data_IF_385209078972
#
_entry.id   IF_385209078972
#
_cell.length_a   1.000
_cell.length_b   1.000
_cell.length_c   1.000
_cell.angle_alpha   90.00
_cell.angle_beta   90.00
_cell.angle_gamma   90.00
#
_symmetry.space_group_name_H-M   'P 1'
#
loop_
_entity.id
_entity.type
_entity.pdbx_description
1 polymer ?
#
# COMPACT_ATOMS: atom_id res chain seq x y z
N UNK A 1 -7.37 -10.25 -4.57
CA UNK A 1 -6.30 -9.91 -5.48
C UNK A 1 -5.44 -9.14 -4.51
N UNK A 2 -4.41 -8.76 -4.74
CA UNK A 2 -3.41 -8.18 -4.08
C UNK A 2 -3.99 -7.52 -3.16
N UNK A 3 -4.14 -8.64 -1.92
CA UNK A 3 -4.61 -8.38 -0.90
C UNK A 3 -2.99 -7.46 0.59
N UNK A 4 -3.14 -6.96 0.56
CA UNK A 4 -2.15 -6.27 1.88
C UNK A 4 -2.56 -7.02 2.76
N UNK A 5 -1.33 -7.98 3.41
CA UNK A 5 -1.10 -8.67 4.54
C UNK A 5 -1.40 -7.84 5.64
N UNK A 6 -0.19 -7.13 5.96
CA UNK A 6 0.15 -5.92 6.74
C UNK A 6 0.74 -4.75 6.09
N UNK A 7 -0.02 -3.50 6.55
CA UNK A 7 0.50 -2.45 6.00
C UNK A 7 1.62 -1.91 6.10
N UNK A 8 2.30 -2.43 7.46
CA UNK A 8 3.91 -1.95 7.49
C UNK A 8 4.52 -2.45 7.08
N UNK A 9 4.56 -3.99 6.44
CA UNK A 9 5.43 -4.40 5.33
C UNK A 9 5.60 -4.99 4.49
N UNK A 10 4.44 -4.72 3.55
CA UNK A 10 3.81 -4.58 2.49
C UNK A 10 3.95 -3.58 1.89
N UNK A 11 3.37 -2.69 2.31
CA UNK A 11 3.50 -1.19 2.08
C UNK A 11 4.25 0.32 2.03
N UNK A 12 4.44 0.05 3.50
CA UNK A 12 5.08 1.31 3.97
C UNK A 12 6.34 1.45 4.73
N UNK A 13 6.86 0.15 5.10
CA UNK A 13 8.54 -0.21 5.57
C UNK A 13 8.76 -1.64 4.82
N UNK A 14 10.07 -1.55 3.94
CA UNK A 14 10.94 -2.94 3.81
C UNK A 14 11.97 -2.46 4.24
N UNK A 15 12.20 -3.94 5.37
CA UNK A 15 13.58 -3.93 5.85
C UNK A 15 13.69 -3.04 7.06
N UNK A 16 12.65 -2.52 7.30
CA UNK A 16 12.73 -1.47 8.35
C UNK A 16 12.92 -0.11 7.58
N UNK A 17 13.17 0.06 6.74
CA UNK A 17 12.99 1.54 6.06
C UNK A 17 12.07 1.72 5.21
N UNK A 18 11.27 2.98 5.32
CA UNK A 18 9.81 3.85 4.73
C UNK A 18 10.56 3.81 3.77
N UNK A 19 9.37 3.16 2.87
CA UNK A 19 9.10 3.16 1.33
C UNK A 19 8.72 4.63 0.71
N UNK A 20 9.69 5.27 0.30
CA UNK A 20 9.37 6.89 -0.26
C UNK A 20 8.89 6.63 -1.44
N UNK A 21 8.18 5.80 -2.23
CA UNK A 21 7.12 6.15 -3.09
C UNK A 21 5.89 6.45 -2.65
N UNK A 22 5.84 5.72 -1.35
CA UNK A 22 4.50 5.96 -0.75
C UNK A 22 4.28 7.72 -0.29
N UNK A 23 5.27 8.08 0.12
CA UNK A 23 5.07 9.75 0.46
C UNK A 23 3.26 10.04 -0.02
N UNK A 24 3.06 10.03 -1.64
CA UNK A 24 2.22 10.73 -2.15
C UNK A 24 0.95 9.92 -2.06
N UNK A 25 1.17 8.41 -2.01
CA UNK A 25 -0.23 7.43 -1.76
C UNK A 25 -0.73 7.55 -0.21
N UNK A 26 0.41 8.16 0.72
CA UNK A 26 -0.47 8.06 2.00
C UNK A 26 -1.55 9.21 1.82
N UNK A 27 -2.11 10.05 0.91
CA UNK A 27 -3.29 10.81 0.82
C UNK A 27 -4.17 10.16 0.70
N UNK A 28 -4.23 8.79 -0.76
CA UNK A 28 -5.00 7.78 -0.71
C UNK A 28 -5.80 7.43 0.31
N UNK A 29 -4.73 7.17 1.55
CA UNK A 29 -5.89 6.56 2.56
C UNK A 29 -5.40 7.10 3.67
N UNK A 30 -4.97 8.13 3.89
CA UNK A 30 -5.75 9.55 4.86
C UNK A 30 -6.19 10.58 4.75
N UNK A 31 -6.76 10.95 2.95
CA UNK A 31 -7.48 12.02 3.20
C UNK A 31 -9.21 11.62 3.18
N UNK A 32 -9.64 12.19 4.44
CA UNK A 32 -11.57 11.77 4.37
C UNK A 32 -12.02 12.36 3.44
N UNK A 33 -13.50 11.83 2.99
CA UNK A 33 -14.33 12.58 2.09
C UNK A 33 -15.67 12.54 2.66
N UNK A 34 -16.60 13.21 2.84
CA UNK A 34 -17.87 13.58 2.90
C UNK A 34 -18.33 11.86 2.24
N UNK A 35 -18.18 11.63 0.66
CA UNK A 35 -18.70 11.58 0.14
C UNK A 35 -18.41 10.53 -0.66
N UNK A 36 -18.49 9.02 -1.31
CA UNK A 36 -17.97 8.39 -2.19
C UNK A 36 -17.81 9.38 -3.32
N UNK A 37 -16.28 9.71 -4.21
CA UNK A 37 -16.48 10.18 -6.15
C UNK A 37 -16.16 9.45 -6.59
N UNK A 38 -16.72 8.56 -7.49
CA UNK A 38 -15.71 8.02 -8.60
C UNK A 38 -15.14 8.98 -9.59
N UNK A 39 -15.26 10.35 -10.01
CA UNK A 39 -14.81 11.38 -10.92
C UNK A 39 -13.77 12.02 -10.49
N UNK A 40 -13.56 12.00 -9.14
CA UNK A 40 -12.56 12.93 -8.64
C UNK A 40 -11.43 12.21 -7.38
N UNK A 41 -9.86 12.15 -8.23
CA UNK A 41 -8.59 11.64 -6.99
C UNK A 41 -8.50 12.31 -6.24
N UNK A 42 -7.99 11.76 -5.23
CA UNK A 42 -7.50 12.27 -4.18
C UNK A 42 -6.26 13.35 -4.01
N UNK A 43 -6.69 14.52 -3.81
CA UNK A 43 -5.55 15.74 -3.40
C UNK A 43 -4.09 14.98 -2.94
N UNK A 44 -3.04 14.73 -3.53
CA UNK A 44 -1.63 14.50 -3.23
C UNK A 44 -0.56 15.39 -3.25
N UNK A 45 0.52 15.45 -2.35
CA UNK A 45 1.34 16.78 -2.05
C UNK A 45 1.87 16.81 -3.84
N UNK A 46 2.15 18.25 -3.99
CA UNK A 46 2.48 18.78 -5.28
C UNK A 46 4.12 18.91 -4.18
N UNK A 47 5.18 17.85 -5.60
CA UNK A 47 6.41 18.33 -4.66
C UNK A 47 7.32 19.17 -5.85
N UNK A 48 6.37 19.38 -6.48
CA UNK A 48 7.21 20.92 -7.39
C UNK A 48 8.33 20.69 -8.74
N UNK A 49 8.22 19.31 -8.69
CA UNK A 49 9.61 18.98 -9.43
C UNK A 49 9.16 17.24 -9.72
N UNK A 50 9.97 16.48 -11.07
CA UNK A 50 9.31 15.28 -11.54
C UNK A 50 10.77 14.29 -10.50
N UNK A 51 11.99 15.00 -10.69
CA UNK A 51 12.97 14.58 -9.97
C UNK A 51 12.69 13.78 -8.41
N UNK A 52 11.58 13.13 -8.68
CA UNK A 52 11.65 12.40 -6.83
C UNK A 52 12.75 11.88 -6.03
N UNK A 53 13.62 11.75 -6.59
CA UNK A 53 15.18 11.20 -5.50
C UNK A 53 15.98 12.22 -5.06
N UNK A 54 15.68 13.12 -6.07
CA UNK A 54 16.92 14.51 -5.80
C UNK A 54 15.96 14.70 -4.65
N UNK A 55 14.63 15.01 -4.77
CA UNK A 55 13.98 15.62 -3.78
C UNK A 55 14.13 15.06 -2.62
N UNK A 56 13.55 13.91 -2.28
CA UNK A 56 14.07 13.16 -1.00
C UNK A 56 15.41 13.02 -0.46
N UNK A 57 16.47 13.53 -1.54
CA UNK A 57 17.79 13.73 -0.66
C UNK A 57 17.69 15.13 -0.27
N UNK A 58 17.39 16.34 -0.76
CA UNK A 58 17.08 17.26 -0.51
C UNK A 58 16.37 17.75 1.05
N UNK A 59 15.16 16.75 0.92
CA UNK A 59 14.36 16.81 1.65
C UNK A 59 15.22 16.79 3.46
N UNK A 60 16.43 15.59 3.18
CA UNK A 60 16.61 14.83 4.45
C UNK A 60 15.72 13.95 5.09
N UNK A 61 15.65 14.27 6.54
CA UNK A 61 14.97 13.27 7.54
C UNK A 61 13.56 13.53 6.97
N UNK A 62 12.59 11.91 7.30
CA UNK A 62 11.28 12.14 6.94
C UNK A 62 10.19 13.32 7.46
N UNK A 63 10.76 13.87 8.95
CA UNK A 63 10.21 14.50 9.58
C UNK A 63 9.82 16.11 9.00
N UNK A 64 10.80 16.60 8.10
CA UNK A 64 10.67 17.48 7.17
C UNK A 64 9.70 17.69 5.85
N UNK A 65 9.20 16.61 6.05
CA UNK A 65 8.14 16.31 5.31
C UNK A 65 6.70 16.19 5.74
N UNK A 66 6.41 17.15 6.90
CA UNK A 66 5.29 17.24 7.38
C UNK A 66 4.63 18.51 6.69
N UNK A 67 5.53 19.26 6.30
CA UNK A 67 4.89 20.32 5.90
C UNK A 67 4.22 20.25 4.37
N UNK A 68 4.39 18.80 4.09
CA UNK A 68 3.28 19.00 3.17
C UNK A 68 1.87 18.76 3.53
N UNK A 69 2.00 18.14 4.86
CA UNK A 69 0.57 17.30 5.24
C UNK A 69 0.04 18.20 6.36
N UNK A 70 -1.46 18.95 6.24
CA UNK A 70 -2.49 19.86 7.41
C UNK A 70 -2.10 19.05 8.48
N UNK A 71 -0.95 19.06 9.38
CA UNK A 71 -0.61 18.43 10.56
C UNK A 71 -0.28 19.56 11.45
N UNK A 72 -1.42 20.29 12.22
CA UNK A 72 -1.36 21.04 13.05
C UNK A 72 -0.37 20.56 14.25
N UNK A 73 1.13 20.48 14.05
CA UNK A 73 1.71 20.66 14.73
C UNK A 73 1.99 22.33 15.50
N UNK A 74 2.35 21.84 17.05
CA UNK A 74 2.47 23.25 17.66
C UNK A 74 3.92 24.01 16.89
N UNK A 75 4.54 23.46 16.17
CA UNK A 75 5.77 23.42 15.77
C UNK A 75 5.96 23.97 14.50
N UNK A 76 4.57 24.08 13.71
CA UNK A 76 4.86 24.73 12.16
C UNK A 76 3.71 25.93 12.11
N UNK A 77 3.30 27.10 13.00
CA UNK A 77 2.42 28.19 12.97
C UNK A 77 2.59 29.08 11.72
N UNK A 78 3.10 28.57 10.23
CA UNK A 78 3.38 29.35 9.46
C UNK A 78 2.76 28.81 7.80
N UNK A 79 2.46 27.32 8.25
CA UNK A 79 1.95 27.17 6.58
C UNK A 79 0.73 27.39 6.18
N UNK A 80 0.55 27.76 5.35
CA UNK A 80 -1.09 28.17 4.77
C UNK A 80 -1.64 27.10 4.28
N UNK A 81 -2.61 27.06 4.71
CA UNK A 81 -3.42 25.73 4.76
C UNK A 81 -4.64 25.80 3.86
N UNK A 82 -3.63 26.47 2.63
CA UNK A 82 -4.45 26.39 0.97
C UNK A 82 -3.71 25.03 0.11
N UNK A 83 -2.40 24.91 0.66
CA UNK A 83 -1.46 23.82 -0.19
C UNK A 83 -1.52 22.36 0.69
N UNK A 84 -2.07 22.28 1.84
CA UNK A 84 -1.64 21.49 2.23
C UNK A 84 -2.98 20.27 1.88
N UNK A 85 -2.45 19.14 2.22
CA UNK A 85 -3.15 17.94 2.07
C UNK A 85 -3.64 17.51 3.88
N UNK A 86 -5.14 17.66 3.80
CA UNK A 86 -5.40 17.18 5.28
C UNK A 86 -5.58 15.09 5.25
N UNK A 87 -4.21 14.87 6.02
CA UNK A 87 -3.86 13.32 6.04
C UNK A 87 -3.62 13.10 7.31
N UNK A 88 -4.60 12.39 8.01
CA UNK A 88 -5.10 11.78 9.47
C UNK A 88 -3.28 10.00 8.96
N UNK A 89 -3.68 9.84 7.77
CA UNK A 89 -2.53 8.46 7.93
C UNK A 89 -1.15 8.79 7.76
N UNK A 90 -0.97 9.65 7.30
CA UNK A 90 0.64 10.31 7.46
C UNK A 90 0.72 10.79 9.06
N UNK A 91 0.01 11.24 9.87
CA UNK A 91 0.27 11.61 11.28
C UNK A 91 0.49 9.80 12.21
N UNK A 92 -0.39 9.28 11.52
CA UNK A 92 -0.27 7.88 12.13
C UNK A 92 1.24 7.00 11.89
N UNK A 93 1.58 7.41 10.49
CA UNK A 93 3.09 6.85 10.30
C UNK A 93 3.83 7.65 11.30
N UNK A 94 4.11 9.21 11.79
CA UNK A 94 4.84 9.93 12.27
C UNK A 94 5.15 8.86 13.58
N UNK A 95 3.49 8.95 14.24
CA UNK A 95 3.55 8.53 15.67
C UNK A 95 3.85 6.94 16.10
N UNK A 96 3.64 6.25 15.06
CA UNK A 96 3.64 4.89 15.02
C UNK A 96 5.07 4.52 14.13
N UNK A 97 6.36 4.93 14.02
CA UNK A 97 7.47 4.47 13.54
C UNK A 97 7.79 3.20 13.31
N UNK A 98 7.50 2.48 13.81
CA UNK A 98 7.62 1.10 14.48
C UNK A 98 6.45 0.13 14.75
N UNK A 99 6.61 -1.41 14.26
CA UNK A 99 5.67 -2.07 14.19
C UNK A 99 5.30 -2.66 15.68
N UNK A 100 4.21 -1.51 16.32
CA UNK A 100 3.48 -1.75 17.38
C UNK A 100 2.21 -2.36 17.25
N UNK A 101 1.40 -2.02 18.61
CA UNK A 101 0.11 -2.56 18.42
C UNK A 101 -1.18 -2.08 17.38
N UNK A 102 -0.67 -0.74 16.75
CA UNK A 102 -1.25 -0.23 15.96
C UNK A 102 -1.67 -0.67 14.57
N UNK A 103 -0.38 -1.01 14.21
CA UNK A 103 -0.11 -2.13 12.95
C UNK A 103 -0.62 -3.12 12.94
N UNK A 104 -0.22 -3.91 13.70
CA UNK A 104 -0.61 -4.92 14.51
C UNK A 104 -2.11 -5.43 14.36
N UNK A 105 -2.56 -4.25 14.57
CA UNK A 105 -4.57 -4.47 14.55
C UNK A 105 -4.66 -4.53 13.20
N UNK A 106 -4.10 -3.25 12.10
CA UNK A 106 -4.49 -3.27 10.84
C UNK A 106 -4.56 -4.52 9.78
N UNK A 107 -3.36 -5.09 10.17
CA UNK A 107 -3.00 -6.82 9.32
C UNK A 107 -4.16 -7.97 9.42
N UNK A 108 -4.70 -8.21 8.42
CA UNK A 108 -5.46 -8.93 8.19
C UNK A 108 -5.22 -10.57 8.59
N UNK A 109 -3.57 -10.64 8.58
CA UNK A 109 -3.27 -12.27 8.41
C UNK A 109 -3.57 -12.79 10.18
N UNK A 110 -3.15 -12.21 11.05
CA UNK A 110 -4.40 -12.48 12.29
C UNK A 110 -5.02 -13.13 12.36
N UNK A 111 -6.42 -12.57 11.55
CA UNK A 111 -7.53 -12.84 11.49
C UNK A 111 -8.26 -14.26 10.37
N UNK A 112 -6.94 -14.40 9.61
CA UNK A 112 -7.21 -15.35 8.98
C UNK A 112 -8.12 -16.45 9.15
N UNK A 113 -7.74 -16.71 10.29
CA UNK A 113 -8.01 -18.07 10.81
C UNK A 113 -9.59 -18.35 11.30
N UNK A 114 -10.19 -17.25 11.52
CA UNK A 114 -11.33 -17.15 11.46
C UNK A 114 -12.33 -17.74 10.11
N UNK A 115 -11.94 -17.66 9.01
CA UNK A 115 -12.37 -17.71 7.94
C UNK A 115 -13.44 -19.17 7.94
N UNK A 116 -14.66 -19.13 7.83
CA UNK A 116 -15.80 -20.50 8.25
C UNK A 116 -15.25 -21.68 7.05
N UNK A 117 -15.25 -22.83 7.23
CA UNK A 117 -15.28 -23.84 6.05
C UNK A 117 -15.37 -23.48 5.03
N UNK A 118 -17.18 -23.04 5.22
CA UNK A 118 -17.91 -23.08 3.67
C UNK A 118 -17.74 -21.81 3.08
N UNK A 119 -16.29 -21.25 2.93
CA UNK A 119 -16.14 -19.82 2.35
C UNK A 119 -14.93 -20.74 1.60
N UNK A 120 -15.25 -20.70 0.51
CA UNK A 120 -14.51 -20.52 -0.47
C UNK A 120 -13.52 -19.58 -1.17
N UNK A 121 -11.69 -19.64 -0.81
CA UNK A 121 -11.22 -18.64 -1.39
C UNK A 121 -10.03 -18.64 -2.16
N UNK A 122 -9.98 -18.10 -3.06
CA UNK A 122 -8.74 -17.34 -4.15
C UNK A 122 -8.22 -16.16 -4.14
N UNK A 123 -7.16 -16.45 -3.28
CA UNK A 123 -5.72 -15.29 -3.66
C UNK A 123 -5.23 -15.54 -4.89
N UNK A 124 -5.03 -14.31 -5.39
CA UNK A 124 -4.75 -13.76 -6.30
C UNK A 124 -3.56 -12.90 -6.63
N UNK A 125 -2.06 -12.72 -7.47
CA UNK A 125 -1.06 -12.10 -7.19
C UNK A 125 0.02 -12.32 -7.90
N UNK A 126 0.98 -10.84 -8.77
CA UNK A 126 1.98 -11.23 -9.56
C UNK A 126 3.66 -11.09 -8.96
N UNK A 127 4.13 -12.11 -9.82
CA UNK A 127 5.38 -12.41 -9.57
C UNK A 127 6.35 -10.61 -9.59
N UNK A 128 5.53 -9.86 -10.54
CA UNK A 128 6.15 -8.82 -10.56
C UNK A 128 4.93 -7.50 -9.90
N UNK A 129 4.49 -8.00 -8.70
CA UNK A 129 3.84 -6.61 -8.04
C UNK A 129 4.76 -6.26 -7.00
N UNK A 130 5.22 -5.11 -7.26
CA UNK A 130 6.36 -4.21 -6.54
C UNK A 130 5.55 -3.95 -5.43
N UNK A 131 4.19 -3.61 -5.41
CA UNK A 131 3.22 -3.19 -4.43
C UNK A 131 3.28 -4.34 -2.99
N UNK A 132 2.28 -4.70 -4.04
CA UNK A 132 1.46 -6.32 -2.88
C UNK A 132 2.33 -8.11 -3.05
N UNK A 133 3.58 -7.90 -2.63
CA UNK A 133 3.86 -9.49 -2.85
C UNK A 133 3.63 -10.24 -1.70
N UNK A 134 4.31 -9.41 -0.57
CA UNK A 134 3.91 -10.33 0.44
C UNK A 134 2.90 -10.83 0.99
N UNK A 135 1.85 -9.92 0.64
CA UNK A 135 0.71 -10.07 1.38
C UNK A 135 -0.62 -11.16 1.28
N UNK A 136 -0.46 -11.35 -0.06
CA UNK A 136 -1.13 -12.66 -1.41
C UNK A 136 -0.59 -13.98 -0.30
N UNK A 137 0.76 -14.18 -0.97
CA UNK A 137 1.35 -15.29 -0.63
C UNK A 137 1.62 -16.07 1.29
N UNK A 138 1.68 -14.54 2.00
CA UNK A 138 1.20 -15.33 3.20
C UNK A 138 -0.46 -14.90 3.68
N UNK A 139 -1.67 -13.92 3.00
CA UNK A 139 -2.61 -14.61 2.89
C UNK A 139 -3.05 -16.32 2.68
N UNK A 140 -2.33 -16.69 1.29
CA UNK A 140 -2.90 -18.01 1.04
C UNK A 140 -2.56 -19.30 2.33
N UNK A 141 -1.06 -19.04 2.44
CA UNK A 141 -0.38 -19.74 3.35
C UNK A 141 -1.16 -19.64 5.00
N UNK A 142 -1.13 -18.85 5.09
CA UNK A 142 -2.11 -18.45 6.46
C UNK A 142 -3.48 -19.26 6.71
N UNK A 143 -4.28 -19.05 5.34
CA UNK A 143 -5.33 -19.78 5.28
C UNK A 143 -5.22 -21.72 5.08
N UNK A 144 -3.82 -21.84 4.20
CA UNK A 144 -3.90 -23.61 4.45
C UNK A 144 -3.67 -23.74 5.95
N UNK A 145 -3.44 -23.70 6.64
CA UNK A 145 -2.24 -23.88 7.65
C UNK A 145 -3.30 -23.47 8.76
N UNK A 146 -3.93 -22.98 9.06
CA UNK A 146 -5.29 -22.46 10.38
C UNK A 146 -6.86 -23.21 9.55
N UNK A 147 -7.19 -23.15 8.44
CA UNK A 147 -8.24 -23.92 7.89
C UNK A 147 -8.28 -25.17 6.89
N UNK A 148 -8.19 -25.85 7.51
CA UNK A 148 -7.43 -26.76 6.96
C UNK A 148 -8.90 -27.96 5.61
N UNK A 149 -9.92 -27.00 6.32
CA UNK A 149 -11.12 -27.60 5.30
C UNK A 149 -11.81 -26.92 4.69
N UNK A 150 -11.29 -25.28 4.54
CA UNK A 150 -11.37 -24.63 3.39
C UNK A 150 -11.29 -24.75 2.36
N UNK A 151 -11.87 -24.70 1.35
CA UNK A 151 -11.01 -24.60 -0.42
C UNK A 151 -10.76 -23.40 -0.79
N UNK A 152 -9.18 -23.42 -0.71
CA UNK A 152 -7.90 -21.80 -1.24
C UNK A 152 -7.44 -22.42 -2.56
N UNK A 153 -6.92 -21.51 -2.91
CA UNK A 153 -6.53 -21.76 -3.98
C UNK A 153 -5.58 -20.10 -4.15
N UNK A 154 -4.26 -20.70 -4.78
CA UNK A 154 -3.62 -19.70 -4.74
C UNK A 154 -3.47 -19.45 -6.36
N UNK A 155 -3.68 -18.10 -7.44
CA UNK A 155 -3.12 -17.83 -8.46
C UNK A 155 -2.31 -17.15 -8.91
N UNK A 156 -0.90 -16.82 -9.08
CA UNK A 156 0.13 -16.10 -9.21
C UNK A 156 0.41 -16.60 -10.56
N UNK A 157 0.96 -15.10 -11.59
CA UNK A 157 1.84 -15.02 -12.55
C UNK A 157 2.27 -13.93 -12.75
N UNK A 158 3.28 -13.99 -14.24
CA UNK A 158 3.85 -12.77 -14.33
C UNK A 158 3.44 -11.43 -14.75
N UNK A 159 2.65 -10.96 -13.81
CA UNK A 159 1.85 -9.36 -13.66
C UNK A 159 2.37 -8.84 -12.95
N UNK A 160 2.35 -7.56 -13.31
CA UNK A 160 2.48 -6.72 -12.32
C UNK A 160 1.02 -6.26 -11.39
N UNK A 161 1.44 -4.90 -10.53
CA UNK A 161 -0.02 -4.94 -9.49
C UNK A 161 -0.93 -4.96 -10.64
N UNK A 162 -1.93 -5.69 -10.28
CA UNK A 162 -3.74 -5.48 -11.07
C UNK A 162 -3.58 -5.98 -12.34
N UNK A 163 -2.73 -6.23 -13.01
CA UNK A 163 -2.47 -6.91 -14.68
C UNK A 163 -3.26 -8.08 -14.68
N UNK A 164 -3.44 -8.60 -14.03
CA UNK A 164 -4.47 -9.72 -14.15
C UNK A 164 -5.74 -9.51 -14.29
N UNK A 165 -6.26 -8.36 -14.11
CA UNK A 165 -7.90 -8.26 -14.06
C UNK A 165 -7.10 -7.01 -15.58
N UNK A 166 -6.84 -6.42 -16.24
CA UNK A 166 -6.78 -5.33 -17.10
C UNK A 166 -6.53 -6.15 -18.34
N UNK A 167 -7.45 -6.13 -19.20
CA UNK A 167 -7.91 -7.49 -20.38
C UNK A 167 -6.52 -6.62 -21.32
N UNK A 168 -6.11 -5.73 -21.19
CA UNK A 168 -5.21 -5.41 -22.45
C UNK A 168 -3.73 -5.56 -21.68
N UNK A 169 -3.08 -6.59 -21.02
CA UNK A 169 -1.93 -6.90 -20.19
C UNK A 169 -1.51 -7.24 -22.08
N UNK A 170 -0.16 -7.17 -22.26
CA UNK A 170 0.54 -7.91 -22.72
C UNK A 170 1.73 -9.01 -22.14
N UNK A 171 1.59 -9.88 -23.11
CA UNK A 171 2.67 -10.96 -22.24
C UNK A 171 3.97 -11.14 -21.68
N UNK A 172 3.94 -9.61 -21.52
CA UNK A 172 5.70 -8.61 -20.66
C UNK A 172 5.30 -7.33 -19.55
N UNK A 173 6.15 -7.72 -18.77
CA UNK A 173 6.59 -7.21 -17.73
C UNK A 173 7.97 -6.24 -18.64
N UNK A 174 7.59 -5.14 -18.09
CA UNK A 174 9.07 -4.01 -18.69
C UNK A 174 9.67 -4.51 -19.78
N UNK A 175 10.93 -4.95 -20.44
CA UNK A 175 11.95 -5.71 -21.11
C UNK A 175 11.77 -7.03 -21.05
N UNK A 176 10.73 -7.81 -20.70
CA UNK A 176 10.37 -9.70 -20.67
C UNK A 176 9.12 -9.72 -21.29
N UNK A 177 9.04 -10.61 -22.08
CA UNK A 177 8.32 -10.70 -22.99
C UNK A 177 8.19 -12.25 -22.47
N UNK A 178 7.30 -12.95 -22.24
CA UNK A 178 6.60 -13.98 -21.72
C UNK A 178 6.14 -15.18 -23.06
N UNK A 179 6.10 -14.59 -24.33
CA UNK A 179 5.39 -15.83 -25.20
C UNK A 179 4.37 -15.64 -25.35
N UNK A 180 3.70 -15.80 -26.63
CA UNK A 180 2.02 -15.91 -26.85
C UNK A 180 0.86 -16.77 -26.08
N UNK A 181 1.41 -17.33 -25.14
CA UNK A 181 0.99 -19.19 -24.39
C UNK A 181 0.44 -19.14 -22.79
N UNK A 182 0.76 -17.55 -22.70
CA UNK A 182 0.28 -17.11 -21.48
C UNK A 182 -1.29 -16.33 -21.05
#
# INVERSE_FOLDING_TARGET
QACIGDFFFDDFHHNGAYVLSYFRATAVFGTPKDQPIDTAWYKTPDLKTEDQYQFFLDAGPLSNLNKYFQYESIDNPGLKKENLVDDFFWQELIDHPNYDSVWQKKGIIQHLKNIKPSVATMVVGGWFDAEDLYGPLETYKTIEANNPDNYNTLVFGPWDHGAWARSKTKNAVGNYYFGDSI
#
